data_IF_207375173894
#
_entry.id   IF_207375173894
#
_cell.length_a   1.000
_cell.length_b   1.000
_cell.length_c   1.000
_cell.angle_alpha   90.00
_cell.angle_beta   90.00
_cell.angle_gamma   90.00
#
_symmetry.space_group_name_H-M   'P 1'
#
loop_
_entity.id
_entity.type
_entity.pdbx_description
1 polymer ?
#
# COMPACT_ATOMS: atom_id res chain seq x y z
N UNK A 1 -11.71 2.09 -12.74
CA UNK A 1 -10.21 2.61 -11.55
C UNK A 1 -10.17 2.04 -10.60
N UNK A 2 -9.55 1.04 -10.06
CA UNK A 2 -9.42 0.26 -9.11
C UNK A 2 -8.64 1.18 -8.23
N UNK A 3 -9.50 1.55 -6.65
CA UNK A 3 -8.27 2.01 -6.13
C UNK A 3 -8.06 1.35 -4.71
N UNK A 4 -7.05 1.72 -3.94
CA UNK A 4 -6.72 0.97 -2.66
C UNK A 4 -7.76 0.91 -1.93
N UNK A 5 -9.07 1.89 -1.86
CA UNK A 5 -9.82 1.78 -0.71
C UNK A 5 -11.15 0.72 -1.77
N UNK A 6 -10.93 -0.02 -2.81
CA UNK A 6 -11.87 -1.01 -3.37
C UNK A 6 -11.01 -2.34 -3.18
N UNK A 7 -9.41 -2.05 -3.20
CA UNK A 7 -8.97 -3.66 -2.59
C UNK A 7 -9.11 -4.01 -1.22
N UNK A 8 -9.03 -2.77 -0.23
CA UNK A 8 -9.37 -2.82 1.05
C UNK A 8 -10.60 -3.02 1.56
N UNK A 9 -11.51 -2.70 1.11
CA UNK A 9 -12.71 -3.25 1.07
C UNK A 9 -12.78 -4.91 0.74
N UNK A 10 -12.54 -5.26 -0.63
CA UNK A 10 -12.31 -6.77 -0.68
C UNK A 10 -11.75 -8.17 0.17
N UNK A 11 -10.54 -7.63 0.81
CA UNK A 11 -9.38 -7.86 1.32
C UNK A 11 -10.20 -8.04 2.33
N UNK A 12 -11.11 -7.05 3.08
CA UNK A 12 -11.54 -7.22 4.55
C UNK A 12 -10.35 -6.23 5.40
N UNK A 13 -9.98 -5.14 5.15
CA UNK A 13 -8.68 -4.66 5.61
C UNK A 13 -9.17 -3.14 5.74
N UNK A 14 -8.06 -2.40 6.48
CA UNK A 14 -8.10 -0.89 6.29
C UNK A 14 -7.28 -0.84 5.21
N UNK A 15 -7.45 0.69 4.48
CA UNK A 15 -6.80 1.56 3.71
C UNK A 15 -4.91 1.07 4.09
N UNK A 16 -4.54 1.28 5.31
CA UNK A 16 -3.59 1.12 5.90
C UNK A 16 -2.92 0.65 5.78
N UNK A 17 -3.53 -0.92 6.33
CA UNK A 17 -3.61 -2.21 6.10
C UNK A 17 -2.83 -2.70 4.71
N UNK A 18 -3.70 -2.09 4.06
CA UNK A 18 -3.14 -2.53 2.59
C UNK A 18 -2.02 -1.85 2.51
N UNK A 19 -1.90 -0.56 2.81
CA UNK A 19 -0.67 0.54 2.27
C UNK A 19 0.80 -0.25 3.37
N UNK A 20 0.58 -1.02 4.19
CA UNK A 20 1.63 -1.79 4.90
C UNK A 20 1.73 -3.40 3.89
N UNK A 21 0.91 -3.77 3.41
CA UNK A 21 1.39 -4.77 2.59
C UNK A 21 2.23 -4.39 1.62
N UNK A 22 1.19 -3.75 0.83
CA UNK A 22 2.16 -3.01 -0.70
C UNK A 22 3.83 -2.42 -0.25
N UNK A 23 3.24 -1.52 0.82
CA UNK A 23 5.17 -1.19 1.12
C UNK A 23 6.25 -2.39 1.81
N UNK A 24 5.80 -3.32 2.40
CA UNK A 24 6.20 -3.88 2.79
C UNK A 24 7.04 -3.79 4.31
N UNK A 25 6.31 -2.56 4.65
CA UNK A 25 7.26 -2.30 6.01
C UNK A 25 5.87 -2.15 7.51
N UNK A 26 6.38 -3.07 8.09
CA UNK A 26 5.61 -3.69 9.26
C UNK A 26 5.38 -5.14 9.39
N UNK A 27 4.56 -5.34 10.49
CA UNK A 27 4.56 -6.92 10.99
C UNK A 27 2.80 -6.76 10.19
N UNK A 28 2.49 -7.51 9.38
CA UNK A 28 1.42 -8.21 9.15
C UNK A 28 1.26 -9.53 8.96
N UNK A 29 0.18 -10.34 9.29
CA UNK A 29 -0.14 -11.76 9.30
C UNK A 29 -0.18 -12.16 7.90
N UNK A 30 0.29 -13.01 7.66
CA UNK A 30 0.76 -14.23 6.25
C UNK A 30 -1.00 -14.23 5.94
N UNK A 31 -1.58 -14.51 6.43
CA UNK A 31 -3.06 -15.13 6.09
C UNK A 31 -3.43 -13.26 4.98
N UNK A 32 -3.16 -11.91 6.24
CA UNK A 32 -4.31 -10.93 5.57
C UNK A 32 -3.18 -10.55 4.16
N UNK A 33 -1.77 -10.63 4.39
CA UNK A 33 -0.95 -10.41 3.06
C UNK A 33 -1.82 -11.27 1.92
N UNK A 34 -2.00 -12.30 1.92
CA UNK A 34 -2.87 -13.20 0.91
C UNK A 34 -3.71 -12.83 0.55
N UNK A 35 -4.43 -12.50 1.38
CA UNK A 35 -6.27 -11.94 0.83
C UNK A 35 -5.97 -10.87 1.01
N UNK A 36 -5.67 -10.26 0.91
CA UNK A 36 -4.76 -8.23 0.20
C UNK A 36 -3.69 -8.64 -1.23
N UNK A 37 -3.21 -9.77 -1.66
CA UNK A 37 -2.53 -10.07 -3.15
C UNK A 37 -3.77 -10.70 -3.70
N UNK A 38 -4.13 -11.40 -2.66
CA UNK A 38 -5.84 -11.67 -4.43
C UNK A 38 -6.85 -10.77 -4.04
N UNK A 39 -7.13 -10.02 -3.42
CA UNK A 39 -7.81 -8.37 -3.95
C UNK A 39 -7.18 -7.70 -4.94
N UNK A 40 -5.62 -7.64 -4.67
CA UNK A 40 -5.35 -6.17 -5.49
C UNK A 40 -5.37 -7.31 -7.47
N UNK A 41 -4.94 -8.95 -7.35
CA UNK A 41 -5.43 -9.30 -8.53
C UNK A 41 -6.39 -9.09 -9.24
N UNK A 42 -7.73 -9.62 -8.38
CA UNK A 42 -9.32 -9.21 -8.74
C UNK A 42 -9.49 -7.99 -9.19
N UNK A 43 -8.87 -6.86 -8.69
CA UNK A 43 -9.61 -5.71 -9.03
C UNK A 43 -8.40 -5.02 -10.27
N UNK A 44 -7.12 -5.69 -10.36
CA UNK A 44 -6.39 -5.45 -11.41
C UNK A 44 -6.24 -4.06 -10.62
N UNK A 45 -5.48 -3.82 -9.93
CA UNK A 45 -5.10 -2.74 -8.92
C UNK A 45 -3.40 -2.75 -8.81
N UNK A 46 -3.06 -1.74 -10.00
CA UNK A 46 -1.85 -1.55 -10.40
C UNK A 46 -1.41 -0.60 -9.45
N UNK A 47 -0.77 -0.54 -8.38
CA UNK A 47 -0.01 0.73 -8.07
C UNK A 47 1.30 1.38 -8.81
N UNK A 48 0.62 2.55 -9.01
CA UNK A 48 1.22 3.18 -10.17
C UNK A 48 2.69 3.66 -9.51
N UNK A 49 3.94 3.15 -10.38
CA UNK A 49 5.26 3.55 -9.80
C UNK A 49 5.33 4.94 -9.68
N UNK A 50 4.93 5.88 -11.35
CA UNK A 50 5.23 7.05 -10.96
C UNK A 50 4.80 7.48 -9.98
N UNK A 51 3.34 7.10 -9.19
CA UNK A 51 2.50 8.35 -7.54
C UNK A 51 4.04 7.58 -6.57
N UNK A 52 4.52 6.96 -6.90
CA UNK A 52 5.82 6.27 -5.37
C UNK A 52 7.20 6.79 -5.60
N UNK A 53 7.26 7.74 -6.70
CA UNK A 53 8.35 8.66 -6.92
C UNK A 53 7.96 9.96 -6.55
N UNK A 54 6.86 10.38 -6.50
CA UNK A 54 6.40 11.71 -6.29
C UNK A 54 5.91 11.56 -4.83
N UNK A 55 5.61 10.67 -4.44
CA UNK A 55 5.53 10.55 -2.81
C UNK A 55 6.93 10.79 -2.05
N UNK A 56 7.98 10.26 -2.18
CA UNK A 56 9.29 9.88 -2.24
C UNK A 56 10.18 11.22 -2.22
N UNK A 57 9.23 12.40 -1.39
CA UNK A 57 10.18 13.90 -1.67
C UNK A 57 11.24 13.54 -0.26
N UNK A 58 11.89 13.06 0.02
CA UNK A 58 12.63 12.91 1.49
C UNK A 58 13.05 14.51 1.95
N UNK A 59 11.97 14.64 2.77
CA UNK A 59 12.05 15.71 3.69
C UNK A 59 13.38 16.14 4.00
N UNK A 60 13.72 17.13 3.42
CA UNK A 60 15.74 17.27 3.85
C UNK A 60 15.41 17.29 5.86
N UNK A 61 16.80 16.54 6.50
CA UNK A 61 17.07 17.13 7.63
C UNK A 61 17.07 18.21 7.76
N UNK A 62 16.81 19.49 8.47
CA UNK A 62 16.93 21.05 8.76
C UNK A 62 17.91 20.11 9.58
N UNK A 63 19.06 20.14 9.14
CA UNK A 63 20.19 21.07 9.41
C UNK A 63 19.83 21.14 11.28
N UNK A 64 21.21 20.03 11.79
CA UNK A 64 21.42 20.30 12.80
C UNK A 64 22.62 21.06 13.25
N UNK A 65 23.07 22.00 12.86
CA UNK A 65 23.96 23.30 12.98
C UNK A 65 24.07 23.81 14.91
#
# INVERSE_FOLDING_TARGET
MATMLEVAKRAGVSKATVSRVLSGNGYVSQETKDRVFKAVAESGYRPNLLARNLATKPRKPSAWW
#
